data_IF_023675870167
#
_entry.id   IF_023675870167
#
_cell.length_a   1.000
_cell.length_b   1.000
_cell.length_c   1.000
_cell.angle_alpha   90.00
_cell.angle_beta   90.00
_cell.angle_gamma   90.00
#
_symmetry.space_group_name_H-M   'P 1'
#
loop_
_entity.id
_entity.type
_entity.pdbx_description
1 polymer ?
#
# COMPACT_ATOMS: atom_id res chain seq x y z
N UNK A 1 -14.72 -6.28 -6.57
CA UNK A 1 -15.06 -6.99 -5.12
C UNK A 1 -14.00 -6.58 -4.43
N UNK A 2 -13.74 -6.11 -3.36
CA UNK A 2 -12.92 -5.72 -2.24
C UNK A 2 -12.64 -6.92 -1.70
N UNK A 3 -12.22 -8.19 -1.55
CA UNK A 3 -11.77 -9.45 -0.92
C UNK A 3 -11.08 -8.87 0.51
N UNK A 4 -11.96 -8.62 1.18
CA UNK A 4 -11.51 -8.58 3.09
C UNK A 4 -10.34 -9.83 2.94
N UNK A 5 -9.34 -9.75 2.84
CA UNK A 5 -8.07 -10.68 2.93
C UNK A 5 -8.06 -11.07 4.63
N UNK A 6 -8.48 -12.31 4.79
CA UNK A 6 -8.93 -13.03 5.69
C UNK A 6 -7.06 -13.58 6.37
N UNK A 7 -7.14 -13.29 7.58
CA UNK A 7 -5.55 -14.03 7.89
C UNK A 7 -5.25 -15.37 8.36
N UNK A 8 -6.72 -15.95 7.53
CA UNK A 8 -6.34 -17.39 7.52
C UNK A 8 -5.76 -17.77 5.96
N UNK A 9 -6.55 -16.77 5.00
CA UNK A 9 -6.30 -16.80 3.62
C UNK A 9 -4.48 -16.80 3.47
N UNK A 10 -4.11 -15.62 4.16
CA UNK A 10 -2.89 -15.11 4.00
C UNK A 10 -1.87 -15.82 4.58
N UNK A 11 -1.98 -16.74 5.62
CA UNK A 11 -1.97 -17.86 6.48
C UNK A 11 -0.97 -18.93 5.48
N UNK A 12 -2.50 -19.35 4.76
CA UNK A 12 -2.36 -20.73 3.88
C UNK A 12 -1.75 -20.01 2.66
N UNK A 13 -1.43 -18.75 2.23
CA UNK A 13 -0.86 -18.61 1.33
C UNK A 13 0.56 -18.34 1.41
N UNK A 14 0.84 -18.00 2.32
CA UNK A 14 2.21 -17.57 2.59
C UNK A 14 2.86 -19.31 3.11
N UNK A 15 2.37 -19.98 3.70
CA UNK A 15 2.26 -21.55 3.68
C UNK A 15 2.80 -22.03 2.50
N UNK A 16 1.88 -22.15 1.78
CA UNK A 16 2.09 -22.65 0.26
C UNK A 16 3.36 -22.17 -0.44
N UNK A 17 3.57 -20.41 -0.14
CA UNK A 17 4.63 -19.95 -1.12
C UNK A 17 6.27 -20.52 -0.65
N UNK A 18 5.97 -20.24 0.66
CA UNK A 18 7.18 -21.11 2.01
C UNK A 18 7.46 -22.15 1.35
N UNK A 19 6.41 -23.71 1.40
CA UNK A 19 6.52 -24.86 1.20
C UNK A 19 7.06 -24.78 -0.57
N UNK A 20 6.75 -24.08 -1.51
CA UNK A 20 7.39 -24.00 -2.76
C UNK A 20 8.32 -23.81 -3.34
N UNK A 21 8.93 -22.48 -2.78
CA UNK A 21 10.07 -21.96 -3.12
C UNK A 21 11.35 -22.67 -1.87
N UNK A 22 11.20 -23.21 -0.59
CA UNK A 22 12.01 -23.65 0.25
C UNK A 22 11.40 -24.71 0.64
N UNK A 23 10.50 -25.73 -0.49
CA UNK A 23 10.61 -27.59 -0.29
C UNK A 23 10.38 -27.78 1.37
N UNK A 24 9.87 -27.08 2.30
CA UNK A 24 9.06 -26.83 3.93
C UNK A 24 7.55 -27.55 3.28
N UNK A 25 7.11 -28.53 4.16
CA UNK A 25 5.61 -28.63 4.22
C UNK A 25 4.78 -27.64 4.63
N UNK A 26 4.04 -27.29 3.36
CA UNK A 26 3.05 -26.25 4.45
C UNK A 26 2.14 -26.63 5.69
N UNK A 27 1.66 -27.89 6.07
CA UNK A 27 1.14 -28.33 6.66
C UNK A 27 2.08 -27.73 8.22
N UNK A 28 2.91 -28.27 7.84
CA UNK A 28 4.16 -28.03 9.32
C UNK A 28 4.48 -26.70 9.55
N UNK A 29 4.05 -25.65 8.53
CA UNK A 29 4.03 -23.74 8.41
C UNK A 29 3.08 -23.61 9.32
N UNK A 30 2.01 -24.19 8.84
CA UNK A 30 0.76 -24.12 9.33
C UNK A 30 0.14 -24.48 11.01
N UNK A 31 0.91 -25.05 11.20
CA UNK A 31 1.31 -26.03 12.58
C UNK A 31 1.28 -24.42 13.69
N UNK A 32 2.13 -23.36 13.44
CA UNK A 32 2.33 -21.84 14.19
C UNK A 32 3.63 -22.52 14.55
N UNK A 33 4.66 -23.74 14.34
CA UNK A 33 5.74 -23.56 14.89
C UNK A 33 6.61 -22.66 14.51
N UNK A 34 7.61 -22.33 15.55
CA UNK A 34 8.67 -20.93 14.67
C UNK A 34 9.66 -21.93 13.59
N UNK A 35 9.67 -20.60 12.64
CA UNK A 35 10.81 -20.94 11.70
C UNK A 35 11.92 -22.19 12.07
N UNK A 36 12.63 -20.97 12.72
CA UNK A 36 13.97 -21.71 13.06
C UNK A 36 13.78 -22.98 13.46
N UNK A 37 12.83 -23.78 14.05
CA UNK A 37 12.27 -25.02 14.12
C UNK A 37 12.18 -26.38 13.05
N UNK A 38 11.55 -25.49 11.73
CA UNK A 38 11.13 -25.90 10.75
C UNK A 38 12.17 -25.87 10.09
N UNK A 39 13.39 -25.05 9.84
CA UNK A 39 14.00 -24.75 8.73
C UNK A 39 15.21 -24.87 9.32
N UNK A 40 16.25 -26.35 8.96
CA UNK A 40 17.58 -26.37 9.54
C UNK A 40 18.66 -25.05 9.54
N UNK A 41 18.42 -24.44 8.32
CA UNK A 41 19.65 -23.34 8.44
C UNK A 41 18.64 -22.25 8.17
N UNK A 42 17.53 -21.67 9.32
CA UNK A 42 16.91 -20.44 9.12
C UNK A 42 17.85 -19.69 9.53
N UNK A 43 18.30 -18.51 8.70
CA UNK A 43 19.32 -17.41 8.93
C UNK A 43 18.91 -16.32 8.93
N UNK A 44 19.42 -15.00 8.63
CA UNK A 44 18.80 -13.36 8.22
C UNK A 44 18.83 -13.62 6.22
N UNK A 45 19.42 -14.63 5.62
CA UNK A 45 19.27 -14.61 4.27
C UNK A 45 17.45 -15.97 4.14
N UNK A 46 17.57 -16.75 4.61
CA UNK A 46 16.32 -17.15 4.77
C UNK A 46 15.15 -16.46 5.19
N UNK A 47 15.30 -15.48 5.99
CA UNK A 47 13.85 -14.75 6.59
C UNK A 47 14.09 -13.60 4.88
N UNK A 48 14.88 -12.66 4.42
CA UNK A 48 14.90 -12.04 3.51
C UNK A 48 14.04 -12.71 2.64
N UNK A 49 14.40 -14.00 2.06
CA UNK A 49 13.67 -14.59 0.76
C UNK A 49 12.58 -14.72 1.19
N UNK A 50 12.15 -15.07 2.34
CA UNK A 50 10.63 -15.18 3.01
C UNK A 50 9.95 -13.74 2.42
N UNK A 51 10.59 -13.04 3.07
CA UNK A 51 9.80 -11.28 2.40
C UNK A 51 9.80 -10.93 1.51
N UNK A 52 11.07 -11.36 0.68
CA UNK A 52 10.84 -10.96 -0.90
C UNK A 52 10.00 -11.97 -1.63
N UNK A 53 10.07 -13.29 -0.93
CA UNK A 53 8.12 -13.89 -1.73
C UNK A 53 7.08 -13.29 -1.70
N UNK A 54 6.75 -12.92 -0.50
CA UNK A 54 5.70 -12.44 -0.34
C UNK A 54 5.34 -10.94 -0.61
N UNK A 55 6.58 -10.25 -0.97
CA UNK A 55 6.25 -8.76 -1.19
C UNK A 55 6.15 -8.73 -3.22
N UNK A 56 7.07 -9.92 -3.55
CA UNK A 56 6.37 -10.39 -4.93
C UNK A 56 5.19 -10.82 -5.37
N UNK A 57 4.33 -11.76 -4.38
CA UNK A 57 2.97 -12.19 -4.87
C UNK A 57 2.22 -11.22 -4.24
N UNK A 58 2.37 -10.24 -3.50
CA UNK A 58 1.24 -9.47 -3.46
C UNK A 58 1.83 -8.07 -3.99
N UNK A 59 2.53 -7.48 -4.50
CA UNK A 59 2.83 -6.43 -5.14
C UNK A 59 3.06 -5.36 -4.67
N UNK A 60 3.65 -5.46 -3.63
CA UNK A 60 4.25 -4.01 -2.49
C UNK A 60 5.02 -4.83 -1.55
N UNK A 61 5.86 -3.64 -0.97
CA UNK A 61 7.00 -3.58 -0.55
C UNK A 61 7.22 -3.96 1.22
N UNK A 62 6.99 -4.72 1.64
CA UNK A 62 6.87 -4.88 3.19
C UNK A 62 7.80 -4.37 4.08
N UNK A 63 7.63 -3.18 4.64
CA UNK A 63 8.62 -2.55 5.71
C UNK A 63 8.54 -2.91 6.90
N UNK A 64 9.42 -3.62 7.44
CA UNK A 64 9.64 -4.21 8.82
C UNK A 64 10.44 -3.38 9.64
N UNK A 65 10.93 -2.26 8.73
CA UNK A 65 11.56 -1.81 10.07
C UNK A 65 10.78 -0.73 10.93
N UNK A 66 10.06 -0.04 10.66
CA UNK A 66 8.72 1.15 10.82
C UNK A 66 7.94 0.04 12.42
N UNK A 67 8.17 -1.36 12.60
CA UNK A 67 7.49 -1.71 14.14
C UNK A 67 8.25 -2.03 14.91
N UNK A 68 8.21 -1.41 15.90
CA UNK A 68 8.70 -1.29 17.52
C UNK A 68 9.71 -2.64 17.64
N UNK A 69 9.58 -3.87 16.72
CA UNK A 69 10.38 -5.01 17.03
C UNK A 69 11.34 -5.32 15.44
N UNK A 70 12.81 -4.44 15.82
CA UNK A 70 13.75 -4.86 15.13
C UNK A 70 13.88 -6.26 14.89
N UNK A 71 12.91 -7.00 14.62
CA UNK A 71 13.10 -8.66 14.49
C UNK A 71 11.97 -9.59 13.54
N UNK A 72 12.47 -10.06 12.95
CA UNK A 72 11.34 -10.56 11.59
C UNK A 72 10.48 -11.68 12.63
N UNK A 73 9.25 -11.81 11.70
CA UNK A 73 8.34 -12.57 12.66
C UNK A 73 8.67 -13.75 12.90
N UNK A 74 8.38 -14.52 14.07
CA UNK A 74 9.12 -15.72 14.33
C UNK A 74 8.30 -16.75 13.51
N UNK A 75 7.05 -16.70 13.23
CA UNK A 75 6.29 -17.63 12.70
C UNK A 75 5.19 -17.46 11.97
N UNK A 76 4.50 -17.83 11.11
CA UNK A 76 3.63 -18.01 10.10
C UNK A 76 2.48 -16.88 10.92
N UNK A 77 2.24 -16.94 12.37
CA UNK A 77 1.08 -15.95 12.64
C UNK A 77 1.79 -15.05 12.59
N UNK A 78 2.66 -14.62 13.27
CA UNK A 78 3.30 -12.89 13.23
C UNK A 78 3.76 -12.11 12.31
N UNK A 79 3.77 -13.57 11.19
CA UNK A 79 4.32 -12.75 9.62
C UNK A 79 3.14 -12.48 9.21
N UNK A 80 1.87 -13.16 8.96
CA UNK A 80 0.89 -12.79 8.99
C UNK A 80 0.05 -11.23 9.14
N UNK A 81 -0.25 -11.49 10.46
CA UNK A 81 -0.51 -10.12 11.31
C UNK A 81 0.55 -9.03 11.26
N UNK A 82 1.89 -9.19 11.10
CA UNK A 82 2.57 -8.24 10.19
C UNK A 82 2.12 -7.88 8.65
N UNK A 83 2.22 -9.13 8.09
CA UNK A 83 1.69 -8.62 6.64
C UNK A 83 0.35 -7.55 6.56
N UNK A 84 -0.95 -8.02 7.46
CA UNK A 84 -2.23 -7.47 7.55
C UNK A 84 -2.45 -6.37 7.83
N UNK A 85 -1.37 -6.02 8.92
CA UNK A 85 -1.19 -4.46 9.02
C UNK A 85 -0.59 -3.46 8.24
N UNK A 86 0.38 -3.97 7.28
CA UNK A 86 0.93 -2.89 6.72
C UNK A 86 0.36 -3.57 5.10
N UNK A 87 -0.54 -4.59 5.03
CA UNK A 87 -1.25 -3.91 3.69
C UNK A 87 -2.42 -3.14 3.88
N UNK A 88 -2.65 -3.10 5.24
CA UNK A 88 -4.06 -2.31 5.12
C UNK A 88 -3.40 -1.00 5.39
N UNK A 89 -2.05 -0.25 5.56
CA UNK A 89 -1.69 0.83 5.66
C UNK A 89 -1.44 1.30 4.53
N UNK A 90 -0.73 0.41 3.62
CA UNK A 90 -0.64 0.69 2.14
C UNK A 90 -1.74 0.72 1.13
N UNK A 91 -2.46 0.58 1.09
CA UNK A 91 -4.07 0.39 0.82
C UNK A 91 -5.12 1.97 1.11
N UNK A 92 -4.87 2.27 2.69
CA UNK A 92 -5.71 3.64 3.36
C UNK A 92 -4.25 4.90 2.62
N UNK A 93 -2.98 4.80 2.43
CA UNK A 93 -1.54 5.33 1.57
C UNK A 93 -2.37 5.75 0.72
N UNK A 94 -2.73 4.62 -0.19
CA UNK A 94 -2.85 5.11 -1.72
C UNK A 94 -4.27 5.28 -1.86
N UNK A 95 -5.60 5.29 -0.86
CA UNK A 95 -6.27 5.86 -1.46
C UNK A 95 -6.09 7.09 -0.70
N UNK A 96 -5.71 7.41 0.23
CA UNK A 96 -5.16 9.05 0.46
C UNK A 96 -4.82 9.89 0.00
N UNK A 97 -4.06 9.31 -1.41
CA UNK A 97 -2.59 10.02 -2.42
C UNK A 97 -3.85 9.93 -3.53
N UNK A 98 -4.99 9.19 -3.93
CA UNK A 98 -6.12 9.50 -4.71
C UNK A 98 -7.02 10.74 -4.76
N UNK A 99 -7.68 10.46 -2.98
CA UNK A 99 -8.17 11.63 -2.94
C UNK A 99 -7.50 12.73 -2.73
N UNK A 100 -6.34 13.05 -2.39
CA UNK A 100 -5.18 14.49 -2.38
C UNK A 100 -5.15 14.73 -3.77
N UNK A 101 -4.77 13.70 -4.69
CA UNK A 101 -4.78 14.19 -6.09
C UNK A 101 -6.38 14.87 -6.58
N UNK A 102 -7.55 14.26 -6.55
CA UNK A 102 -8.35 14.98 -7.06
C UNK A 102 -8.76 15.73 -6.30
N UNK A 103 -8.93 16.19 -5.15
CA UNK A 103 -8.51 17.53 -4.27
C UNK A 103 -7.75 18.68 -4.91
N UNK A 104 -6.56 18.18 -5.23
CA UNK A 104 -5.60 19.62 -5.94
C UNK A 104 -6.15 19.87 -7.40
N UNK A 105 -6.65 19.03 -7.83
CA UNK A 105 -7.22 18.98 -9.23
C UNK A 105 -8.30 19.77 -9.50
N UNK A 106 -9.24 19.65 -8.85
CA UNK A 106 -10.49 20.29 -8.25
C UNK A 106 -10.10 21.79 -8.01
N UNK A 107 -9.26 22.05 -6.91
CA UNK A 107 -8.71 23.44 -6.49
C UNK A 107 -8.40 24.21 -8.06
N UNK A 108 -7.44 23.69 -8.59
CA UNK A 108 -6.46 24.29 -9.89
C UNK A 108 -7.81 25.06 -11.06
N UNK A 109 -8.91 23.26 -11.04
CA UNK A 109 -9.88 24.42 -11.94
C UNK A 109 -11.05 25.17 -12.11
N UNK A 110 -10.85 25.69 -10.30
CA UNK A 110 -11.89 26.42 -9.78
C UNK A 110 -11.01 27.92 -9.75
N UNK A 111 -9.37 28.02 -9.71
CA UNK A 111 -8.91 29.09 -9.93
C UNK A 111 -8.94 29.85 -11.37
N UNK A 112 -9.22 28.97 -12.71
CA UNK A 112 -8.84 29.12 -14.05
C UNK A 112 -9.98 29.84 -14.40
N UNK A 113 -11.57 29.51 -13.70
CA UNK A 113 -12.66 29.78 -14.06
C UNK A 113 -13.11 31.26 -13.83
N UNK A 114 -12.39 31.63 -12.18
CA UNK A 114 -12.55 33.17 -11.77
C UNK A 114 -11.19 33.80 -11.80
N UNK A 115 -10.17 33.49 -12.92
CA UNK A 115 -9.80 34.72 -13.54
C UNK A 115 -10.11 35.47 -15.00
N UNK A 116 -10.86 34.10 -15.52
CA UNK A 116 -11.67 34.31 -16.87
C UNK A 116 -12.94 35.71 -17.06
N UNK A 117 -13.63 35.06 -15.88
CA UNK A 117 -14.41 36.11 -15.56
C UNK A 117 -14.77 37.63 -15.42
N UNK A 118 -13.16 37.18 -14.83
CA UNK A 118 -12.87 39.03 -14.11
C UNK A 118 -11.61 40.26 -15.26
N UNK A 119 -11.75 39.08 -16.36
CA UNK A 119 -11.30 39.91 -17.49
C UNK A 119 -12.57 40.44 -18.51
N UNK A 120 -13.46 39.79 -18.32
CA UNK A 120 -14.64 40.08 -19.26
C UNK A 120 -15.11 41.29 -18.83
N UNK A 121 -15.17 41.53 -17.88
CA UNK A 121 -16.08 42.97 -17.25
C UNK A 121 -15.48 44.22 -17.30
N UNK A 122 -13.57 44.00 -17.24
CA UNK A 122 -13.18 45.06 -17.89
C UNK A 122 -12.73 45.52 -19.15
N UNK A 123 -13.06 45.22 -20.23
CA UNK A 123 -13.41 44.79 -21.50
C UNK A 123 -14.87 45.96 -21.83
N UNK A 124 -16.30 45.67 -21.55
CA UNK A 124 -17.49 46.01 -21.25
C UNK A 124 -17.01 47.86 -20.83
N UNK A 125 -16.69 48.04 -19.77
CA UNK A 125 -16.37 49.64 -19.80
C UNK A 125 -15.85 50.74 -20.41
N UNK A 126 -14.88 50.14 -20.94
CA UNK A 126 -14.15 50.99 -22.09
C UNK A 126 -14.81 51.14 -23.32
N UNK A 127 -15.37 50.42 -24.01
CA UNK A 127 -16.31 50.70 -25.08
C UNK A 127 -17.65 51.85 -24.65
N UNK A 128 -18.14 52.30 -23.69
CA UNK A 128 -19.38 52.93 -23.91
C UNK A 128 -18.72 54.01 -23.20
N UNK A 129 -17.73 55.04 -23.20
CA UNK A 129 -17.10 55.91 -23.19
C UNK A 129 -16.46 56.94 -24.18
N UNK A 130 -16.63 56.03 -25.31
CA UNK A 130 -16.60 56.18 -26.87
C UNK A 130 -17.16 56.58 -27.42
N UNK A 131 -18.47 56.51 -27.31
CA UNK A 131 -19.23 57.07 -27.76
C UNK A 131 -20.29 58.36 -27.49
N UNK A 132 -19.70 59.21 -26.79
CA UNK A 132 -20.20 60.43 -26.72
C UNK A 132 -19.45 61.23 -26.89
N UNK A 133 -19.25 61.85 -28.37
CA UNK A 133 -19.40 63.24 -28.73
C UNK A 133 -19.39 63.32 -30.41
#
# INVERSE_FOLDING_TARGET
>A
MKQDLTLDEIKAQIASLVGEYMGINPELVLSGKNFDTLIEQFDSLAMVEIQLLVEKHYGFDLDFEDVDKNAFPANISELAEAFLMQYIRYHKKIESKQVKLEATNLSTTVARDTEQESANVQEADLQKSKLSK
#
